data_IF_118883872244
#
_entry.id   IF_118883872244
#
_cell.length_a   1.000
_cell.length_b   1.000
_cell.length_c   1.000
_cell.angle_alpha   90.00
_cell.angle_beta   90.00
_cell.angle_gamma   90.00
#
_symmetry.space_group_name_H-M   'P 1'
#
loop_
_entity.id
_entity.type
_entity.pdbx_description
1 polymer ?
#
# COMPACT_ATOMS: atom_id res chain seq x y z
N UNK A 1 36.20 59.98 32.82
CA UNK A 1 35.45 60.64 32.76
C UNK A 1 34.40 60.39 31.84
N UNK A 2 33.13 59.80 31.71
CA UNK A 2 31.75 60.15 30.82
C UNK A 2 32.16 59.65 29.82
N UNK A 3 31.34 58.70 29.32
CA UNK A 3 30.00 58.05 29.45
C UNK A 3 29.54 56.91 28.58
N UNK A 4 29.19 55.98 28.79
CA UNK A 4 28.55 54.75 27.95
C UNK A 4 27.44 54.82 27.06
N UNK A 5 27.25 54.55 25.76
CA UNK A 5 26.24 54.56 25.17
C UNK A 5 24.90 53.10 25.56
N UNK A 6 23.66 53.88 25.55
CA UNK A 6 22.56 52.62 26.29
C UNK A 6 22.36 51.75 25.26
N UNK A 7 22.21 50.54 26.20
CA UNK A 7 21.52 49.46 25.19
C UNK A 7 19.97 50.11 25.04
N UNK A 8 19.64 49.84 23.18
CA UNK A 8 18.08 49.69 23.25
C UNK A 8 17.69 48.62 23.53
N UNK A 9 16.82 48.44 24.56
CA UNK A 9 15.77 47.36 24.92
C UNK A 9 14.79 47.07 23.99
N UNK A 10 14.99 45.85 22.77
CA UNK A 10 13.48 45.68 22.24
C UNK A 10 12.74 44.96 23.21
N UNK A 11 11.32 45.86 23.36
CA UNK A 11 10.31 45.56 24.56
C UNK A 11 9.35 44.19 23.67
N UNK A 12 9.65 43.06 24.33
CA UNK A 12 8.87 41.48 23.96
C UNK A 12 7.10 42.09 24.32
N UNK A 13 5.81 41.74 23.55
CA UNK A 13 4.51 42.18 23.89
C UNK A 13 4.11 40.75 24.88
N UNK A 14 3.56 41.59 25.49
CA UNK A 14 2.73 40.75 26.49
C UNK A 14 1.50 40.06 25.88
N UNK A 15 1.67 39.14 27.00
CA UNK A 15 0.44 37.99 26.21
C UNK A 15 -1.43 38.49 27.22
N UNK A 16 -1.95 38.45 26.37
CA UNK A 16 -3.77 38.63 26.04
C UNK A 16 -4.30 37.72 26.84
N UNK A 17 -4.88 37.85 28.48
CA UNK A 17 -5.52 36.79 28.82
C UNK A 17 -7.08 36.45 28.62
N UNK A 18 -7.20 35.35 28.02
CA UNK A 18 -8.42 34.52 27.88
C UNK A 18 -8.97 33.70 28.63
N UNK A 19 -10.09 33.65 29.86
CA UNK A 19 -10.36 32.90 30.58
C UNK A 19 -11.09 31.44 29.92
N UNK A 20 -10.76 30.30 29.76
CA UNK A 20 -11.96 29.19 30.27
C UNK A 20 -12.79 28.76 28.88
N UNK A 21 -12.08 27.10 29.15
CA UNK A 21 -13.94 26.12 29.13
C UNK A 21 -13.09 24.95 28.83
N UNK A 22 -13.27 23.93 29.56
CA UNK A 22 -13.39 22.29 29.04
C UNK A 22 -14.81 22.42 28.00
N UNK A 23 -14.41 21.31 26.81
CA UNK A 23 -15.45 20.69 26.56
C UNK A 23 -14.84 19.94 25.36
N UNK A 24 -15.61 18.54 25.69
CA UNK A 24 -15.05 16.98 24.60
C UNK A 24 -15.56 18.11 23.34
N UNK A 25 -14.68 16.88 22.31
CA UNK A 25 -15.04 16.91 20.58
C UNK A 25 -16.25 16.34 20.12
N UNK A 26 -17.24 17.02 19.32
CA UNK A 26 -18.82 17.09 18.95
C UNK A 26 -17.94 16.23 17.78
N UNK A 27 -19.06 15.45 17.00
CA UNK A 27 -19.03 14.85 15.69
C UNK A 27 -19.50 16.03 14.88
N UNK A 28 -18.64 16.33 13.55
CA UNK A 28 -19.15 17.16 12.69
C UNK A 28 -19.89 16.09 11.43
N UNK A 29 -21.41 16.82 10.41
CA UNK A 29 -22.35 16.07 10.26
C UNK A 29 -21.95 15.99 8.74
N UNK A 30 -22.88 14.70 8.26
CA UNK A 30 -23.80 14.62 7.09
C UNK A 30 -22.97 14.73 5.89
N UNK A 31 -22.52 14.49 4.86
CA UNK A 31 -23.33 14.30 3.47
C UNK A 31 -23.20 13.02 2.71
N UNK A 32 -23.81 12.87 2.41
CA UNK A 32 -23.90 11.64 1.49
C UNK A 32 -25.83 11.63 1.06
N UNK A 33 -25.60 11.62 -0.46
CA UNK A 33 -26.52 11.96 -1.38
C UNK A 33 -27.53 10.86 -1.97
N UNK A 34 -28.77 10.95 -1.83
CA UNK A 34 -29.80 10.54 -2.54
C UNK A 34 -28.88 10.25 -4.01
N UNK A 35 -29.21 8.87 -4.28
CA UNK A 35 -29.62 8.47 -5.81
C UNK A 35 -29.98 6.81 -5.83
N UNK A 36 -31.46 6.36 -6.17
CA UNK A 36 -31.88 6.52 -7.28
C UNK A 36 -31.64 4.44 -7.78
N UNK A 37 -33.06 3.75 -7.23
CA UNK A 37 -33.29 2.56 -7.38
C UNK A 37 -33.82 2.89 -8.99
N UNK A 38 -32.69 2.00 -10.38
CA UNK A 38 -32.62 1.57 -11.21
C UNK A 38 -33.36 -0.23 -11.46
N UNK A 39 -34.41 -0.41 -12.26
CA UNK A 39 -35.08 -1.73 -12.21
C UNK A 39 -34.17 -2.56 -12.87
N UNK A 40 -34.33 -3.52 -13.01
CA UNK A 40 -33.83 -4.32 -14.48
C UNK A 40 -34.34 -5.86 -14.49
N UNK A 41 -35.35 -6.06 -15.27
CA UNK A 41 -35.79 -7.02 -15.64
C UNK A 41 -34.80 -8.22 -15.86
N UNK A 42 -35.27 -9.49 -15.44
CA UNK A 42 -34.48 -10.88 -16.20
C UNK A 42 -35.66 -11.47 -16.63
N UNK A 43 -35.41 -11.59 -17.98
CA UNK A 43 -36.18 -12.51 -18.84
C UNK A 43 -35.85 -14.12 -18.87
N UNK A 44 -36.65 -14.94 -18.30
CA UNK A 44 -36.55 -16.54 -18.29
C UNK A 44 -38.22 -16.89 -18.31
N UNK A 45 -38.02 -17.20 -19.93
CA UNK A 45 -38.63 -18.22 -20.81
C UNK A 45 -38.74 -19.89 -19.98
N UNK A 46 -39.95 -20.42 -19.26
CA UNK A 46 -40.28 -21.81 -18.76
C UNK A 46 -41.43 -21.80 -18.76
N UNK A 47 -41.72 -23.26 -20.20
CA UNK A 47 -42.98 -23.96 -20.03
C UNK A 47 -43.66 -24.52 -18.85
N UNK A 48 -44.60 -24.40 -18.86
CA UNK A 48 -45.62 -26.38 -18.52
C UNK A 48 -46.77 -25.98 -17.72
N UNK A 49 -48.00 -26.51 -18.32
CA UNK A 49 -49.22 -26.54 -17.75
C UNK A 49 -49.64 -27.86 -17.22
N UNK A 50 -49.95 -28.18 -16.00
CA UNK A 50 -51.21 -29.35 -15.65
C UNK A 50 -50.89 -29.36 -13.67
N UNK A 51 -51.73 -29.59 -13.36
CA UNK A 51 -52.78 -29.70 -13.00
C UNK A 51 -53.51 -30.05 -11.72
N UNK A 52 -54.54 -30.07 -11.39
CA UNK A 52 -55.67 -30.67 -11.03
C UNK A 52 -56.10 -30.31 -9.31
N UNK A 53 -56.79 -29.08 -9.31
CA UNK A 53 -57.90 -29.42 -7.90
C UNK A 53 -57.58 -30.27 -6.94
N UNK A 54 -57.81 -30.48 -5.65
CA UNK A 54 -58.87 -30.79 -5.10
C UNK A 54 -58.65 -30.60 -3.62
N UNK A 55 -60.25 -30.14 -3.59
CA UNK A 55 -60.45 -29.58 -2.08
C UNK A 55 -60.55 -30.68 -0.58
N UNK A 56 -60.31 -30.14 0.30
CA UNK A 56 -60.33 -31.03 1.14
C UNK A 56 -60.08 -30.20 2.77
N UNK A 57 -61.49 -29.70 3.26
CA UNK A 57 -61.82 -29.68 4.49
C UNK A 57 -61.10 -29.15 5.67
N UNK A 58 -60.82 -28.08 6.17
CA UNK A 58 -60.24 -28.05 7.83
C UNK A 58 -60.87 -29.21 8.75
N UNK A 59 -60.08 -29.43 10.01
CA UNK A 59 -60.75 -29.60 11.30
C UNK A 59 -59.94 -29.14 12.26
N UNK A 60 -59.71 -28.02 13.12
CA UNK A 60 -58.43 -27.90 14.34
C UNK A 60 -59.55 -28.85 15.38
N UNK A 61 -58.39 -29.21 16.28
CA UNK A 61 -59.33 -29.52 17.44
C UNK A 61 -57.68 -30.27 18.25
N UNK A 62 -56.98 -30.45 19.04
CA UNK A 62 -57.03 -29.38 20.21
C UNK A 62 -55.50 -30.36 21.08
N UNK A 63 -55.27 -29.06 21.73
CA UNK A 63 -54.83 -29.54 23.13
C UNK A 63 -53.72 -30.91 23.02
N UNK A 64 -52.68 -30.83 23.10
CA UNK A 64 -51.42 -31.67 23.74
C UNK A 64 -50.32 -31.22 24.27
N UNK A 65 -50.74 -30.42 25.42
CA UNK A 65 -49.39 -29.62 26.32
C UNK A 65 -48.38 -30.71 26.60
N UNK A 66 -47.18 -31.11 26.42
CA UNK A 66 -46.20 -32.12 27.10
C UNK A 66 -45.89 -33.43 26.62
N UNK A 67 -45.23 -33.21 25.39
CA UNK A 67 -44.01 -33.84 25.52
C UNK A 67 -42.91 -33.45 24.65
N UNK A 68 -41.44 -33.28 25.08
CA UNK A 68 -40.51 -32.95 23.84
C UNK A 68 -39.92 -31.18 24.38
N UNK A 69 -40.28 -31.03 25.88
CA UNK A 69 -39.32 -29.84 26.22
C UNK A 69 -37.57 -30.68 26.51
N UNK A 70 -37.39 -31.42 25.48
CA UNK A 70 -36.01 -31.76 25.54
C UNK A 70 -35.11 -31.33 24.22
N UNK A 71 -34.22 -31.29 23.94
CA UNK A 71 -33.55 -30.98 22.28
C UNK A 71 -33.87 -29.42 22.06
N UNK A 72 -33.65 -28.42 22.27
CA UNK A 72 -33.61 -27.31 21.21
C UNK A 72 -32.56 -26.35 22.32
N UNK A 73 -31.70 -26.29 22.95
CA UNK A 73 -30.89 -25.89 23.33
C UNK A 73 -29.57 -25.73 22.44
N UNK A 74 -29.97 -25.61 20.79
CA UNK A 74 -28.80 -25.64 19.94
C UNK A 74 -27.95 -24.63 20.59
N UNK A 75 -27.07 -24.87 20.90
CA UNK A 75 -25.53 -23.83 20.89
C UNK A 75 -25.46 -23.05 19.82
N UNK A 76 -26.20 -21.73 19.84
CA UNK A 76 -25.52 -20.95 18.61
C UNK A 76 -24.46 -19.95 18.60
N UNK A 77 -23.41 -21.44 18.17
CA UNK A 77 -22.32 -21.26 18.17
C UNK A 77 -21.90 -20.26 17.10
N UNK A 78 -21.53 -19.17 17.24
CA UNK A 78 -21.23 -17.92 15.68
C UNK A 78 -20.40 -18.71 15.30
N UNK A 79 -21.03 -19.11 13.86
CA UNK A 79 -20.42 -19.85 12.98
C UNK A 79 -19.56 -19.05 12.00
N UNK A 80 -17.74 -18.78 12.64
CA UNK A 80 -17.05 -17.85 11.63
C UNK A 80 -16.27 -18.00 10.40
N UNK A 81 -16.71 -17.66 9.79
CA UNK A 81 -16.91 -17.69 7.95
C UNK A 81 -15.78 -17.74 7.43
N UNK A 82 -14.62 -17.13 8.05
CA UNK A 82 -12.98 -17.28 7.53
C UNK A 82 -12.49 -16.78 8.81
N UNK A 83 -11.40 -18.02 8.80
CA UNK A 83 -9.78 -17.78 9.23
C UNK A 83 -9.01 -17.29 8.14
N UNK A 84 -9.12 -15.67 8.56
CA UNK A 84 -7.96 -15.30 7.58
C UNK A 84 -6.76 -14.41 8.36
N UNK A 85 -6.01 -14.79 8.70
CA UNK A 85 -5.03 -14.23 9.60
C UNK A 85 -4.13 -12.89 8.69
N UNK A 86 -4.29 -12.21 9.72
CA UNK A 86 -3.61 -10.72 9.18
C UNK A 86 -2.69 -10.29 10.00
N UNK A 87 -1.54 -9.80 9.40
CA UNK A 87 0.00 -9.70 10.32
C UNK A 87 0.10 -7.89 9.96
N UNK A 88 0.56 -6.90 11.44
CA UNK A 88 1.55 -5.67 11.06
C UNK A 88 2.64 -6.48 10.03
N UNK A 89 2.59 -5.21 9.38
CA UNK A 89 3.60 -4.82 9.17
C UNK A 89 4.48 -4.05 9.03
N UNK A 90 4.58 -3.06 10.07
CA UNK A 90 5.49 -1.75 10.69
C UNK A 90 5.10 -2.09 11.97
N UNK A 91 6.10 -1.42 12.74
CA UNK A 91 6.28 -0.67 14.28
C UNK A 91 6.71 0.44 14.86
N UNK A 92 5.75 1.28 15.17
CA UNK A 92 5.94 2.68 15.54
C UNK A 92 6.82 2.95 16.45
N UNK A 93 8.24 3.69 16.42
CA UNK A 93 8.96 4.23 17.15
C UNK A 93 8.40 4.43 18.83
N UNK A 94 9.47 4.08 19.44
CA UNK A 94 9.17 4.08 21.61
C UNK A 94 9.00 5.72 21.33
N UNK A 95 10.09 6.22 21.09
CA UNK A 95 10.11 7.88 21.47
C UNK A 95 9.88 8.80 19.84
N UNK A 96 8.43 9.33 20.22
CA UNK A 96 8.27 10.19 19.27
C UNK A 96 8.83 11.49 18.72
N UNK A 97 9.02 12.16 19.13
CA UNK A 97 9.72 13.45 19.27
C UNK A 97 11.23 13.56 19.01
N UNK A 98 12.15 12.54 19.35
CA UNK A 98 13.25 12.46 19.03
C UNK A 98 13.90 13.06 17.91
N UNK A 99 14.79 14.38 17.98
CA UNK A 99 15.49 15.20 16.98
C UNK A 99 16.05 14.30 15.90
N UNK A 100 17.52 13.77 16.41
CA UNK A 100 18.27 12.56 15.68
C UNK A 100 17.31 11.97 14.79
N UNK A 101 16.15 11.44 15.22
CA UNK A 101 15.74 10.32 14.36
C UNK A 101 14.91 10.77 14.04
N UNK A 102 14.25 12.01 13.62
CA UNK A 102 13.05 12.71 12.83
C UNK A 102 14.16 13.22 11.56
N UNK A 103 15.80 14.09 11.99
CA UNK A 103 16.32 14.28 10.93
C UNK A 103 16.79 13.40 10.13
N UNK A 104 17.37 11.91 10.78
CA UNK A 104 17.73 10.77 9.67
C UNK A 104 16.79 10.09 9.38
N UNK A 105 15.54 10.11 9.84
CA UNK A 105 14.49 9.62 8.69
C UNK A 105 14.10 10.47 7.79
N UNK A 106 14.01 11.65 7.68
CA UNK A 106 13.91 12.80 6.90
C UNK A 106 14.68 12.70 5.46
N UNK A 107 15.58 12.51 5.69
CA UNK A 107 17.28 12.53 5.06
C UNK A 107 16.71 11.20 3.97
N UNK A 108 16.66 9.85 4.69
CA UNK A 108 16.45 8.79 3.79
C UNK A 108 14.92 8.70 3.38
N UNK A 109 13.90 9.35 3.89
CA UNK A 109 13.08 9.77 3.01
C UNK A 109 12.85 10.41 1.49
N UNK A 110 13.61 11.79 1.85
CA UNK A 110 13.84 12.61 1.02
C UNK A 110 14.74 12.24 -0.79
N UNK A 111 15.70 11.12 0.08
CA UNK A 111 16.94 10.39 -1.09
C UNK A 111 16.06 9.41 -1.40
N UNK A 112 15.52 8.78 -0.87
CA UNK A 112 14.80 7.52 -2.01
C UNK A 112 13.45 7.99 -2.21
N UNK A 113 12.71 8.93 -1.90
CA UNK A 113 11.37 9.43 -2.38
C UNK A 113 10.43 8.65 -2.01
N UNK A 114 10.15 8.94 -0.50
CA UNK A 114 9.16 8.00 -0.23
C UNK A 114 8.30 8.56 0.19
N UNK A 115 6.81 7.75 0.25
CA UNK A 115 5.80 9.12 0.54
C UNK A 115 5.79 9.16 1.77
N UNK A 116 5.89 8.38 2.56
CA UNK A 116 5.54 8.30 4.28
C UNK A 116 6.58 7.52 5.21
N UNK A 117 6.88 8.00 6.26
CA UNK A 117 7.78 7.75 7.45
C UNK A 117 7.04 6.08 8.03
N UNK A 118 6.02 5.58 7.37
CA UNK A 118 5.78 4.35 7.89
C UNK A 118 6.06 3.07 6.67
N UNK A 119 6.72 3.69 5.49
CA UNK A 119 7.27 2.95 4.33
C UNK A 119 8.59 2.47 5.01
N UNK A 120 9.40 3.45 5.49
CA UNK A 120 10.47 3.56 5.86
C UNK A 120 10.20 2.45 7.37
N UNK A 121 9.61 2.52 8.45
CA UNK A 121 9.19 1.71 9.42
C UNK A 121 9.11 0.33 9.00
N UNK A 122 8.26 -0.16 8.09
CA UNK A 122 8.04 -1.25 7.13
C UNK A 122 9.85 -1.96 7.17
N UNK A 123 10.19 -1.21 6.37
CA UNK A 123 11.53 -1.40 6.11
C UNK A 123 12.69 -1.91 7.28
N UNK A 124 12.10 -1.37 8.13
CA UNK A 124 12.92 -1.32 9.60
C UNK A 124 12.37 -2.64 10.34
N UNK A 125 11.14 -2.42 10.24
CA UNK A 125 10.59 -3.80 11.11
C UNK A 125 11.16 -5.08 10.10
N UNK A 126 11.31 -4.82 9.12
CA UNK A 126 11.69 -6.63 8.06
C UNK A 126 13.20 -6.60 8.32
N UNK A 127 13.89 -5.41 8.89
CA UNK A 127 15.19 -5.98 8.85
C UNK A 127 15.26 -5.64 10.59
N UNK A 128 14.35 -5.65 11.38
CA UNK A 128 14.71 -6.10 12.83
C UNK A 128 13.96 -7.42 13.12
N UNK A 129 13.48 -8.02 11.94
CA UNK A 129 13.18 -9.61 12.06
C UNK A 129 14.20 -10.19 11.64
N UNK A 130 14.88 -9.93 10.87
CA UNK A 130 15.96 -10.50 10.02
C UNK A 130 17.25 -10.69 10.81
N UNK A 131 17.64 -9.30 11.70
CA UNK A 131 18.55 -9.37 12.44
C UNK A 131 18.40 -10.67 14.15
N UNK A 132 17.06 -10.31 14.43
CA UNK A 132 16.66 -11.12 15.09
C UNK A 132 16.62 -12.93 15.05
N UNK A 133 16.19 -13.02 13.94
CA UNK A 133 16.93 -14.77 13.12
C UNK A 133 18.07 -14.57 13.63
N UNK A 134 18.98 -14.15 13.10
CA UNK A 134 20.45 -13.93 12.91
C UNK A 134 20.98 -14.22 14.26
N UNK A 135 20.37 -13.55 15.08
CA UNK A 135 21.28 -13.10 16.67
C UNK A 135 20.64 -14.59 17.18
N UNK A 136 19.06 -15.08 16.96
CA UNK A 136 19.11 -16.48 17.70
C UNK A 136 19.90 -17.82 16.69
N UNK A 137 20.29 -17.29 15.76
CA UNK A 137 21.04 -18.16 14.77
C UNK A 137 22.27 -18.20 15.53
N UNK A 138 23.11 -17.23 15.46
CA UNK A 138 24.19 -17.35 15.91
C UNK A 138 24.70 -17.93 17.60
N UNK A 139 23.47 -17.73 18.57
CA UNK A 139 23.13 -18.04 19.41
C UNK A 139 23.83 -19.66 19.50
N UNK A 140 23.61 -20.38 18.72
CA UNK A 140 23.48 -22.02 18.73
C UNK A 140 24.99 -22.10 18.40
N UNK A 141 25.39 -23.68 18.30
CA UNK A 141 26.43 -24.03 18.02
C UNK A 141 27.10 -24.37 16.30
N UNK A 142 27.51 -24.43 15.47
CA UNK A 142 27.77 -24.07 13.93
C UNK A 142 27.15 -25.70 13.38
N UNK A 143 27.05 -26.96 14.21
CA UNK A 143 27.12 -28.42 14.21
C UNK A 143 25.06 -28.32 14.22
N UNK A 144 24.79 -26.96 14.80
CA UNK A 144 23.17 -27.77 15.26
C UNK A 144 22.59 -27.39 13.57
N UNK A 145 21.43 -28.90 13.70
CA UNK A 145 20.72 -28.86 12.48
C UNK A 145 19.79 -27.93 12.19
N UNK A 146 19.52 -27.04 13.06
CA UNK A 146 18.87 -25.75 12.82
C UNK A 146 19.37 -24.58 12.14
N UNK A 147 20.75 -24.49 13.32
CA UNK A 147 21.85 -23.46 12.67
C UNK A 147 21.61 -23.57 11.06
N UNK A 148 22.17 -24.78 11.16
CA UNK A 148 23.17 -25.02 9.24
C UNK A 148 21.96 -25.12 8.59
N UNK A 149 20.45 -25.47 8.75
CA UNK A 149 18.93 -25.17 7.44
C UNK A 149 18.75 -24.01 8.05
N UNK A 150 18.00 -23.37 9.02
CA UNK A 150 17.68 -22.11 8.75
C UNK A 150 18.62 -20.60 8.45
N UNK A 151 19.77 -20.73 8.82
CA UNK A 151 21.12 -19.58 8.32
C UNK A 151 21.18 -20.36 7.11
N UNK A 152 21.02 -21.23 6.35
CA UNK A 152 21.91 -21.50 4.82
C UNK A 152 20.40 -20.77 4.35
N UNK A 153 19.17 -20.82 4.76
CA UNK A 153 17.93 -20.44 4.49
C UNK A 153 17.80 -19.02 4.08
N UNK A 154 18.32 -18.94 5.33
CA UNK A 154 18.37 -16.73 5.36
C UNK A 154 19.90 -16.19 4.54
N UNK A 155 20.80 -17.05 4.54
CA UNK A 155 21.82 -16.20 3.67
C UNK A 155 21.20 -16.59 1.82
N UNK A 156 20.85 -17.60 1.54
CA UNK A 156 19.66 -17.60 -0.08
C UNK A 156 18.63 -16.52 0.59
N UNK A 157 17.95 -15.91 1.08
CA UNK A 157 17.31 -15.23 0.58
C UNK A 157 18.03 -13.97 0.38
N UNK A 158 19.14 -13.40 1.36
CA UNK A 158 19.88 -12.54 1.28
C UNK A 158 20.41 -12.08 0.03
N UNK A 159 20.74 -13.30 -0.51
CA UNK A 159 21.84 -13.33 -1.46
C UNK A 159 20.98 -13.13 -2.72
N UNK A 160 19.70 -13.86 -3.02
CA UNK A 160 18.80 -13.34 -4.07
C UNK A 160 18.21 -12.69 -3.81
N UNK A 161 18.16 -11.36 -3.62
CA UNK A 161 17.86 -9.79 -3.14
C UNK A 161 18.68 -8.81 -3.57
N UNK A 162 20.17 -9.58 -3.51
CA UNK A 162 21.37 -8.86 -3.53
C UNK A 162 21.38 -8.20 -2.11
N UNK A 163 21.51 -8.21 -1.01
CA UNK A 163 21.68 -7.61 -0.17
C UNK A 163 22.86 -8.09 0.27
N UNK A 164 23.21 -8.86 -0.03
CA UNK A 164 25.12 -9.71 0.26
C UNK A 164 26.00 -9.64 -0.99
N UNK A 165 26.69 -9.19 -0.92
CA UNK A 165 27.99 -9.56 -1.96
C UNK A 165 28.49 -11.27 -2.19
N UNK A 166 28.75 -11.86 -2.86
CA UNK A 166 29.35 -13.35 -2.98
C UNK A 166 30.10 -13.43 -1.94
N UNK A 167 31.01 -12.69 -1.85
CA UNK A 167 32.49 -12.76 -1.22
C UNK A 167 31.57 -12.71 0.60
N UNK A 168 30.17 -12.51 0.96
CA UNK A 168 30.15 -11.96 2.15
C UNK A 168 29.02 -12.95 3.07
N UNK A 169 29.38 -14.30 2.73
CA UNK A 169 28.20 -15.14 3.12
C UNK A 169 28.30 -15.68 4.71
N UNK A 170 28.50 -15.19 5.24
CA UNK A 170 28.46 -15.66 6.75
C UNK A 170 27.10 -15.05 7.52
N UNK A 171 26.49 -14.94 8.24
CA UNK A 171 25.36 -14.96 9.32
C UNK A 171 25.86 -13.37 10.06
N UNK A 172 26.91 -13.42 10.12
CA UNK A 172 27.75 -11.95 10.65
C UNK A 172 27.26 -10.50 10.03
N UNK A 173 27.57 -10.72 8.47
CA UNK A 173 27.39 -9.79 8.05
C UNK A 173 26.43 -9.35 7.26
N UNK A 174 24.89 -10.42 7.98
CA UNK A 174 23.49 -10.30 8.31
C UNK A 174 23.40 -9.15 8.88
N UNK A 175 23.64 -8.79 10.03
CA UNK A 175 23.74 -8.24 11.63
C UNK A 175 23.87 -6.56 11.24
N UNK A 176 25.27 -5.99 10.08
CA UNK A 176 25.48 -5.14 9.55
C UNK A 176 24.97 -4.35 8.26
N UNK A 177 23.34 -5.28 8.02
CA UNK A 177 22.79 -4.53 6.76
C UNK A 177 22.11 -3.26 7.21
N UNK A 178 21.71 -2.77 6.59
CA UNK A 178 21.68 -1.06 6.52
C UNK A 178 20.29 -0.99 5.87
N UNK A 179 19.50 0.17 6.62
CA UNK A 179 18.19 0.53 5.91
C UNK A 179 18.17 0.63 4.39
N UNK A 180 19.26 1.42 4.49
CA UNK A 180 19.68 1.59 2.61
C UNK A 180 19.86 0.19 2.03
N UNK A 181 20.57 -0.39 1.91
CA UNK A 181 20.53 -1.26 1.62
C UNK A 181 19.66 -2.18 0.91
N UNK A 182 18.33 -2.30 1.92
CA UNK A 182 16.86 -2.52 1.13
C UNK A 182 16.07 -1.49 0.45
N UNK A 183 15.96 -0.03 0.68
CA UNK A 183 16.08 0.82 -0.16
C UNK A 183 16.34 0.92 -1.46
N UNK A 184 17.73 0.47 -1.30
CA UNK A 184 18.18 0.57 -2.88
C UNK A 184 18.03 -1.04 -4.02
N UNK A 185 17.47 -2.04 -3.07
CA UNK A 185 16.89 -3.23 -4.10
C UNK A 185 15.50 -3.09 -4.12
N UNK A 186 14.61 -1.30 -4.14
CA UNK A 186 13.32 -0.97 -4.53
C UNK A 186 13.65 -1.03 -6.18
N UNK A 187 11.95 -1.27 -6.70
CA UNK A 187 11.80 -1.19 -7.91
C UNK A 187 12.13 0.82 -8.30
N UNK A 188 11.15 1.09 -7.40
CA UNK A 188 11.66 2.61 -7.54
C UNK A 188 13.07 3.77 -7.68
N UNK A 189 13.83 2.37 -7.02
CA UNK A 189 15.23 3.16 -7.14
C UNK A 189 16.27 2.43 -8.36
N UNK A 190 15.74 1.13 -8.10
CA UNK A 190 16.48 0.84 -9.20
C UNK A 190 16.32 1.06 -10.94
N UNK A 191 14.56 1.67 -11.09
CA UNK A 191 14.17 2.60 -12.08
C UNK A 191 15.10 3.43 -12.61
N UNK A 192 15.28 4.36 -11.15
CA UNK A 192 16.46 5.77 -11.43
C UNK A 192 17.52 5.30 -11.33
N UNK A 193 18.64 4.21 -11.10
CA UNK A 193 19.49 3.72 -11.05
C UNK A 193 20.10 3.65 -12.02
N UNK A 194 18.86 2.77 -13.12
CA UNK A 194 18.69 2.00 -14.53
C UNK A 194 18.92 3.55 -15.31
N UNK A 195 18.35 4.58 -15.11
CA UNK A 195 18.27 5.76 -16.27
C UNK A 195 16.70 5.88 -16.85
N UNK A 196 16.04 5.39 -16.54
CA UNK A 196 14.68 5.45 -16.74
C UNK A 196 13.74 6.28 -16.77
N UNK A 197 14.29 7.07 -15.65
CA UNK A 197 13.84 8.33 -14.82
C UNK A 197 14.85 8.75 -14.88
N UNK A 198 14.28 10.71 -14.78
CA UNK A 198 14.91 11.63 -14.66
C UNK A 198 15.14 12.01 -13.17
N UNK A 199 14.05 11.21 -12.24
CA UNK A 199 14.46 11.78 -10.85
C UNK A 199 13.55 9.93 -10.28
N UNK A 200 13.91 9.97 -9.12
CA UNK A 200 13.47 9.10 -8.01
C UNK A 200 11.98 9.70 -7.68
N UNK A 201 11.55 10.70 -8.02
CA UNK A 201 9.70 10.66 -7.72
C UNK A 201 8.95 10.68 -9.51
N UNK A 202 9.96 10.75 -10.31
CA UNK A 202 9.59 10.61 -11.88
C UNK A 202 9.35 8.85 -11.70
N UNK A 203 10.32 7.90 -11.15
CA UNK A 203 10.44 6.73 -11.52
C UNK A 203 9.03 6.41 -10.52
N UNK A 204 8.68 6.77 -9.29
CA UNK A 204 7.63 6.05 -9.23
C UNK A 204 6.35 6.73 -9.49
N UNK A 205 5.91 7.74 -10.41
CA UNK A 205 5.27 8.25 -11.02
C UNK A 205 4.92 7.12 -12.08
N UNK A 206 6.06 6.29 -12.79
CA UNK A 206 5.95 5.67 -13.91
C UNK A 206 5.25 4.06 -13.51
N UNK A 207 5.96 3.91 -12.42
CA UNK A 207 5.60 2.27 -11.86
C UNK A 207 4.00 2.76 -11.53
N UNK A 208 3.49 3.63 -11.00
CA UNK A 208 1.96 3.73 -10.81
C UNK A 208 0.95 3.76 -12.01
N UNK A 209 1.59 4.41 -12.82
CA UNK A 209 0.97 4.61 -14.13
C UNK A 209 1.22 3.41 -15.00
N UNK A 210 1.59 2.11 -14.54
CA UNK A 210 1.69 1.05 -15.33
C UNK A 210 2.57 1.06 -16.85
N UNK A 211 4.14 2.02 -16.20
CA UNK A 211 4.43 1.76 -17.36
C UNK A 211 6.13 0.71 -17.64
N UNK A 212 6.29 0.23 -16.40
CA UNK A 212 7.06 -0.43 -16.19
C UNK A 212 6.99 -2.19 -15.84
N UNK A 213 7.55 -2.96 -16.56
CA UNK A 213 7.71 -3.95 -16.20
C UNK A 213 9.01 -4.88 -15.87
N UNK A 214 8.46 -5.88 -14.82
CA UNK A 214 10.01 -6.96 -14.96
C UNK A 214 9.71 -8.43 -14.88
N UNK A 215 10.57 -8.50 -16.31
CA UNK A 215 10.53 -9.31 -17.10
C UNK A 215 9.46 -9.21 -17.97
N UNK A 216 8.23 -10.37 -17.98
CA UNK A 216 6.94 -10.46 -18.35
C UNK A 216 5.61 -9.58 -17.61
N UNK A 217 5.84 -9.35 -16.29
CA UNK A 217 5.16 -8.61 -15.81
C UNK A 217 4.88 -7.44 -15.82
N UNK A 218 4.14 -6.58 -15.78
CA UNK A 218 3.94 -5.36 -15.12
C UNK A 218 3.31 -5.13 -14.17
N UNK A 219 4.24 -4.17 -13.55
CA UNK A 219 4.83 -4.31 -12.07
C UNK A 219 4.36 -2.34 -11.43
N UNK A 220 2.97 -2.35 -10.40
CA UNK A 220 2.72 -0.86 -10.01
C UNK A 220 2.80 -0.56 -8.70
N UNK A 221 3.80 -1.40 -8.16
CA UNK A 221 3.92 -0.90 -6.63
C UNK A 221 5.57 -1.03 -6.87
N UNK A 222 5.80 0.57 -5.84
CA UNK A 222 7.40 1.22 -5.81
C UNK A 222 7.77 0.33 -4.88
N UNK A 223 7.24 -0.25 -3.84
CA UNK A 223 7.95 -0.90 -3.27
C UNK A 223 8.05 -2.44 -3.29
N UNK A 224 8.21 -2.46 -4.73
CA UNK A 224 8.41 -4.30 -4.76
C UNK A 224 9.72 -4.08 -5.12
N UNK A 225 10.10 -5.89 -4.19
CA UNK A 225 11.64 -5.74 -3.64
C UNK A 225 12.49 -6.84 -4.79
N UNK A 226 13.38 -6.11 -6.17
CA UNK A 226 13.93 -6.93 -7.29
C UNK A 226 14.89 -7.38 -6.89
N UNK A 227 14.66 -9.07 -7.44
CA UNK A 227 15.87 -10.07 -7.41
C UNK A 227 16.78 -9.60 -8.08
N UNK A 228 18.03 -9.91 -8.28
CA UNK A 228 19.40 -9.55 -9.22
C UNK A 228 18.87 -10.44 -9.99
N UNK A 229 18.52 -11.57 -10.44
CA UNK A 229 17.56 -12.21 -11.19
C UNK A 229 16.86 -11.10 -12.64
N UNK A 230 15.87 -10.52 -11.89
CA UNK A 230 15.23 -10.09 -12.57
C UNK A 230 15.35 -8.32 -12.61
N UNK A 231 16.33 -8.24 -11.88
CA UNK A 231 17.64 -6.72 -12.00
C UNK A 231 17.58 -6.39 -13.79
N UNK A 232 17.71 -7.20 -14.09
CA UNK A 232 18.49 -6.97 -15.76
C UNK A 232 17.33 -6.97 -17.04
N UNK A 233 15.82 -7.69 -16.49
CA UNK A 233 14.97 -7.90 -17.03
C UNK A 233 14.17 -6.60 -16.83
N UNK A 234 14.00 -5.11 -16.34
CA UNK A 234 13.54 -4.32 -15.99
C UNK A 234 13.68 -3.61 -16.96
N UNK A 235 12.21 -3.00 -17.84
CA UNK A 235 12.40 -2.59 -19.33
C UNK A 235 10.85 -1.72 -18.89
N UNK A 236 10.45 -0.86 -20.35
CA UNK A 236 8.89 -0.18 -20.86
C UNK A 236 8.03 -1.47 -20.58
N UNK A 237 6.99 -1.52 -19.87
CA UNK A 237 5.92 -2.38 -21.07
C UNK A 237 6.10 -1.77 -22.12
N UNK A 238 5.81 -2.76 -22.96
CA UNK A 238 5.27 -3.00 -24.77
C UNK A 238 3.60 -2.64 -24.58
N UNK A 239 3.03 -2.68 -23.93
CA UNK A 239 1.30 -2.04 -24.14
C UNK A 239 1.89 -0.25 -23.51
N UNK A 240 2.70 0.14 -23.37
CA UNK A 240 3.02 1.38 -22.47
C UNK A 240 3.13 2.18 -23.95
N UNK A 241 2.70 3.73 -23.76
CA UNK A 241 3.24 4.58 -24.38
C UNK A 241 4.79 4.73 -25.02
N UNK A 242 5.08 4.61 -24.12
CA UNK A 242 6.84 5.06 -23.84
C UNK A 242 7.36 3.38 -24.09
N UNK A 243 6.78 2.19 -24.33
CA UNK A 243 7.70 1.26 -25.15
C UNK A 243 6.90 0.83 -26.04
N UNK A 244 6.89 1.68 -26.80
CA UNK A 244 6.29 1.28 -28.10
C UNK A 244 4.82 1.04 -28.37
N UNK A 245 3.47 0.87 -27.45
CA UNK A 245 2.51 0.69 -27.16
C UNK A 245 1.59 2.36 -28.16
N UNK A 246 0.27 2.22 -27.78
CA UNK A 246 -0.71 3.26 -28.23
C UNK A 246 -0.73 4.31 -27.85
N UNK A 247 -0.46 5.62 -28.56
CA UNK A 247 -0.66 6.90 -27.45
C UNK A 247 -2.00 7.41 -26.72
N UNK A 248 -1.66 7.53 -25.41
CA UNK A 248 -2.42 7.80 -24.28
C UNK A 248 -3.69 8.58 -24.84
N UNK A 249 -4.79 8.37 -24.13
CA UNK A 249 -6.29 9.11 -24.50
C UNK A 249 -5.90 10.58 -24.93
N UNK A 250 -5.14 11.64 -23.58
CA UNK A 250 -5.28 12.90 -24.00
C UNK A 250 -3.81 13.07 -24.96
N UNK A 251 -3.38 12.39 -25.55
CA UNK A 251 -2.25 12.67 -26.71
C UNK A 251 -2.89 12.77 -27.78
N UNK A 252 -4.38 11.57 -27.48
CA UNK A 252 -4.69 10.92 -28.60
C UNK A 252 -5.83 11.92 -29.43
N UNK A 253 -6.12 12.57 -28.00
CA UNK A 253 -7.50 13.77 -28.13
C UNK A 253 -6.66 14.97 -28.83
N UNK A 254 -5.83 15.91 -27.93
CA UNK A 254 -4.79 16.13 -28.40
C UNK A 254 -4.27 16.23 -30.28
N UNK A 255 -3.64 15.01 -30.71
CA UNK A 255 -3.43 14.91 -31.77
C UNK A 255 -4.35 14.98 -33.14
N UNK A 256 -5.86 14.54 -32.35
CA UNK A 256 -7.34 14.62 -33.39
C UNK A 256 -7.54 16.48 -33.57
N UNK A 257 -7.67 16.88 -32.04
CA UNK A 257 -8.34 18.19 -32.35
C UNK A 257 -6.90 19.22 -33.69
N UNK A 258 -5.62 18.83 -33.49
CA UNK A 258 -4.68 19.61 -34.12
C UNK A 258 -4.81 18.55 -35.03
N UNK A 259 -4.94 17.87 -35.90
CA UNK A 259 -5.48 17.25 -36.85
C UNK A 259 -6.85 17.68 -37.91
N UNK A 260 -7.53 18.41 -36.80
CA UNK A 260 -9.42 18.62 -37.67
C UNK A 260 -8.59 20.08 -37.42
N UNK A 261 -8.06 20.67 -36.71
CA UNK A 261 -7.52 22.46 -36.71
C UNK A 261 -6.72 22.40 -37.90
N UNK A 262 -5.95 21.75 -38.37
CA UNK A 262 -4.62 21.56 -39.60
C UNK A 262 -5.90 21.23 -40.79
N UNK A 263 -7.04 20.92 -40.82
CA UNK A 263 -7.67 19.97 -41.96
C UNK A 263 -8.60 21.35 -42.47
N UNK A 264 -8.83 22.73 -41.65
CA UNK A 264 -9.06 23.66 -42.45
C UNK A 264 -10.79 23.27 -42.37
N UNK A 265 -11.75 22.94 -41.38
CA UNK A 265 -13.24 22.70 -40.78
C UNK A 265 -13.37 23.67 -39.91
N UNK A 266 -12.94 25.19 -40.48
CA UNK A 266 -13.95 26.12 -39.97
C UNK A 266 -14.94 26.47 -40.50
N UNK A 267 -15.61 26.35 -39.78
CA UNK A 267 -17.20 26.82 -40.10
C UNK A 267 -16.80 28.01 -40.59
N UNK A 268 -16.89 28.59 -41.70
CA UNK A 268 -17.57 29.67 -42.09
C UNK A 268 -19.21 29.93 -42.50
N UNK A 269 -19.68 29.80 -40.95
CA UNK A 269 -21.01 30.13 -41.46
C UNK A 269 -21.32 31.60 -41.35
N UNK A 270 -21.33 31.95 -42.37
CA UNK A 270 -21.44 33.74 -42.68
C UNK A 270 -22.41 33.88 -42.46
N UNK A 271 -22.28 35.33 -42.16
CA UNK A 271 -23.68 36.32 -41.70
C UNK A 271 -24.73 36.65 -42.66
N UNK A 272 -25.78 36.10 -43.13
CA UNK A 272 -26.83 36.57 -43.55
C UNK A 272 -28.18 36.32 -42.65
#
# INVERSE_FOLDING_TARGET
MLDPVPLLAHRPPSPTSASGSTLSPSPSPYHAVRHGKEEWKRVGSGRRWGGQEKEGEGAKLSEERCNTREEEEEDDMVHVSFYRNYGKTFKKPRRPYEKERLDAELKLVGEYGLRCKRELWRVQYALSRIRNAARELLTLDEKNPRRIFEGEALLRRMNRHGLLDESQNKLDYVLALTVENFLERRLQTLVFKSGMAKSIHHARVLIRQRHIRVGRQVVNIPSFMVRVDSQKHIDFSLTSPLGGGRPGRVKRKNQKAAAKKASGDGDEDEED
#
